data_IF_550368646466
#
_entry.id   IF_550368646466
#
_cell.length_a   1.000
_cell.length_b   1.000
_cell.length_c   1.000
_cell.angle_alpha   90.00
_cell.angle_beta   90.00
_cell.angle_gamma   90.00
#
_symmetry.space_group_name_H-M   'P 1'
#
loop_
_entity.id
_entity.type
_entity.pdbx_description
1 polymer ?
#
# COMPACT_ATOMS: atom_id res chain seq x y z
N UNK A 1 -19.79 -19.99 16.63
CA UNK A 1 -18.53 -20.17 15.61
C UNK A 1 -18.00 -19.17 15.32
N UNK A 2 -16.53 -19.71 14.80
CA UNK A 2 -15.57 -18.84 14.07
C UNK A 2 -15.32 -18.46 12.99
N UNK A 3 -15.39 -17.21 12.37
CA UNK A 3 -15.14 -17.32 10.84
C UNK A 3 -13.91 -18.05 10.43
N UNK A 4 -13.86 -18.95 9.64
CA UNK A 4 -12.30 -19.72 9.03
C UNK A 4 -11.03 -18.24 8.78
N UNK A 5 -10.42 -18.97 9.60
CA UNK A 5 -9.06 -17.79 9.48
C UNK A 5 -9.00 -16.25 9.55
N UNK A 6 -10.31 -16.03 10.64
CA UNK A 6 -10.59 -14.81 10.84
C UNK A 6 -9.36 -13.95 11.44
N UNK A 7 -8.24 -14.57 12.08
CA UNK A 7 -7.24 -13.81 12.23
C UNK A 7 -6.29 -13.53 11.39
N UNK A 8 -6.72 -13.95 10.32
CA UNK A 8 -5.84 -13.49 9.56
C UNK A 8 -6.84 -12.38 8.59
N UNK A 9 -7.87 -12.46 8.75
CA UNK A 9 -9.08 -11.82 7.92
C UNK A 9 -9.44 -10.47 8.76
N UNK A 10 -9.41 -10.20 10.58
CA UNK A 10 -9.55 -9.21 11.20
C UNK A 10 -8.22 -8.86 11.72
N UNK A 11 -7.21 -9.54 11.07
CA UNK A 11 -5.62 -9.04 11.61
C UNK A 11 -5.81 -7.49 11.13
N UNK A 12 -5.84 -7.50 9.66
CA UNK A 12 -5.55 -6.26 8.82
C UNK A 12 -4.48 -5.95 8.75
N UNK A 13 -3.88 -6.74 8.67
CA UNK A 13 -2.34 -6.37 7.92
C UNK A 13 -2.58 -6.92 6.64
N UNK A 14 -1.09 -7.37 5.87
CA UNK A 14 -0.99 -7.49 4.65
C UNK A 14 -0.72 -9.28 4.24
N UNK A 15 -1.37 -10.22 5.56
CA UNK A 15 -1.68 -11.89 5.20
C UNK A 15 -2.84 -11.59 4.31
N UNK A 16 -2.33 -12.13 2.89
CA UNK A 16 -3.65 -12.51 2.57
C UNK A 16 -4.36 -13.40 2.30
N UNK A 17 -5.57 -13.58 2.36
CA UNK A 17 -6.47 -14.56 2.55
C UNK A 17 -6.97 -14.99 0.84
N UNK A 18 -6.46 -16.12 0.74
CA UNK A 18 -7.61 -16.85 -0.56
C UNK A 18 -8.82 -17.45 0.29
N UNK A 19 -9.84 -17.02 -0.21
CA UNK A 19 -11.25 -17.01 0.04
C UNK A 19 -12.21 -18.46 -0.71
N UNK A 20 -11.08 -19.73 -0.33
CA UNK A 20 -11.09 -21.09 -0.83
C UNK A 20 -12.10 -21.85 0.26
N UNK A 21 -11.70 -21.16 0.90
CA UNK A 21 -12.70 -22.35 2.68
C UNK A 21 -13.99 -21.97 2.62
N UNK A 22 -14.90 -23.07 2.66
CA UNK A 22 -16.16 -23.27 2.80
C UNK A 22 -16.07 -23.74 4.68
N UNK A 23 -16.45 -23.08 5.59
CA UNK A 23 -16.44 -23.69 6.81
C UNK A 23 -17.53 -24.36 6.72
N UNK A 24 -17.38 -24.87 7.86
CA UNK A 24 -18.39 -26.19 8.50
C UNK A 24 -18.87 -25.22 10.35
N UNK A 25 -19.71 -24.85 10.11
CA UNK A 25 -20.21 -24.13 11.18
C UNK A 25 -21.52 -24.44 11.01
N UNK A 26 -22.19 -24.66 12.28
CA UNK A 26 -23.20 -24.80 12.63
C UNK A 26 -24.67 -23.64 12.40
N UNK A 27 -25.78 -23.78 11.85
CA UNK A 27 -26.62 -22.61 12.34
C UNK A 27 -26.67 -21.84 13.63
N UNK A 28 -27.37 -22.37 14.19
CA UNK A 28 -27.13 -22.15 15.68
C UNK A 28 -26.03 -21.32 16.35
N UNK A 29 -24.93 -21.23 15.46
CA UNK A 29 -23.59 -20.65 16.16
C UNK A 29 -23.33 -19.33 15.65
N UNK A 30 -24.77 -18.45 14.28
CA UNK A 30 -24.78 -17.86 13.68
C UNK A 30 -25.51 -16.26 14.89
N UNK A 31 -24.95 -14.99 15.24
CA UNK A 31 -25.34 -14.10 15.63
C UNK A 31 -26.42 -13.33 15.08
N UNK A 32 -27.36 -13.55 15.39
CA UNK A 32 -28.44 -12.91 14.46
C UNK A 32 -28.41 -11.37 15.33
N UNK A 33 -28.19 -10.26 14.26
CA UNK A 33 -27.96 -8.67 14.05
C UNK A 33 -28.88 -8.37 15.42
N UNK A 34 -30.20 -8.49 15.12
CA UNK A 34 -31.27 -8.16 15.91
C UNK A 34 -30.96 -7.98 17.51
N UNK A 35 -30.33 -9.11 17.43
CA UNK A 35 -30.11 -9.84 19.09
C UNK A 35 -28.82 -8.91 19.60
N UNK A 36 -27.67 -8.39 19.13
CA UNK A 36 -27.15 -7.42 19.16
C UNK A 36 -27.79 -5.95 20.07
N UNK A 37 -26.62 -5.79 21.08
CA UNK A 37 -27.22 -4.35 21.87
C UNK A 37 -25.84 -3.60 22.31
N UNK A 38 -26.08 -2.60 21.70
CA UNK A 38 -24.97 -1.79 22.11
C UNK A 38 -25.11 -1.15 23.38
N UNK A 39 -24.44 -1.25 24.41
CA UNK A 39 -24.42 -0.88 25.55
C UNK A 39 -23.32 0.37 26.18
N UNK A 40 -22.85 1.27 24.96
CA UNK A 40 -21.33 2.32 24.71
C UNK A 40 -22.76 3.45 25.63
N UNK A 41 -23.49 3.35 25.43
CA UNK A 41 -24.27 4.55 26.33
C UNK A 41 -24.64 3.90 27.93
N UNK A 42 -24.60 2.99 27.89
CA UNK A 42 -24.81 2.65 29.47
C UNK A 42 -23.92 1.92 30.18
N UNK A 43 -22.50 2.54 29.65
CA UNK A 43 -21.59 2.62 29.82
C UNK A 43 -20.46 3.57 30.78
N UNK A 44 -19.72 3.85 32.15
CA UNK A 44 -19.60 4.99 32.70
C UNK A 44 -18.25 5.19 32.02
N UNK A 45 -17.18 6.08 32.83
CA UNK A 45 -16.17 6.74 32.09
C UNK A 45 -15.00 5.90 32.93
N UNK A 46 -15.51 4.68 33.92
CA UNK A 46 -14.83 3.68 34.68
C UNK A 46 -14.82 2.75 33.60
N UNK A 47 -15.68 2.17 32.81
CA UNK A 47 -15.83 1.21 31.91
C UNK A 47 -16.94 0.20 32.53
N UNK A 48 -17.99 0.62 33.55
CA UNK A 48 -19.10 -0.31 34.03
C UNK A 48 -20.10 0.18 33.51
N UNK A 49 -20.90 -1.21 33.14
CA UNK A 49 -21.76 -0.98 32.35
C UNK A 49 -22.98 -1.64 32.87
N UNK A 50 -24.07 -0.82 33.51
CA UNK A 50 -25.23 -1.28 34.42
C UNK A 50 -26.48 -1.06 32.84
N UNK A 51 -26.95 -2.29 32.94
CA UNK A 51 -27.76 -3.17 32.14
C UNK A 51 -28.91 -4.21 32.56
N UNK A 52 -30.15 -4.20 32.74
CA UNK A 52 -30.96 -5.08 32.78
C UNK A 52 -31.22 -5.79 32.19
N UNK A 53 -30.60 -6.98 32.02
CA UNK A 53 -30.33 -8.10 31.01
C UNK A 53 -31.88 -8.79 30.72
N UNK A 54 -32.77 -9.03 29.47
CA UNK A 54 -33.33 -9.84 29.10
C UNK A 54 -33.38 -11.20 29.72
N UNK A 55 -34.18 -11.97 30.05
CA UNK A 55 -34.19 -13.15 30.17
C UNK A 55 -33.31 -14.12 29.11
N UNK A 56 -32.13 -14.71 29.92
CA UNK A 56 -31.66 -15.62 28.28
C UNK A 56 -30.00 -15.43 29.22
N UNK A 57 -29.05 -16.27 27.87
CA UNK A 57 -27.61 -16.30 28.11
C UNK A 57 -27.32 -15.42 27.37
N UNK A 58 -26.65 -14.55 27.75
CA UNK A 58 -25.70 -12.96 27.29
C UNK A 58 -23.94 -12.98 27.16
N UNK A 59 -23.47 -12.91 26.52
CA UNK A 59 -22.12 -12.62 26.55
C UNK A 59 -21.67 -11.24 26.52
N UNK A 60 -21.09 -10.50 26.68
CA UNK A 60 -20.92 -9.42 27.18
C UNK A 60 -19.24 -8.95 26.40
N UNK A 61 -19.36 -8.36 24.78
CA UNK A 61 -18.04 -8.01 24.39
C UNK A 61 -17.81 -6.89 24.49
N UNK A 62 -16.37 -6.58 24.94
CA UNK A 62 -15.93 -5.36 25.13
C UNK A 62 -14.93 -4.72 23.72
N UNK A 63 -15.20 -3.87 23.15
CA UNK A 63 -14.40 -3.50 21.83
C UNK A 63 -13.51 -2.08 22.86
N UNK A 64 -11.94 -1.96 22.71
CA UNK A 64 -11.37 -0.72 23.11
C UNK A 64 -10.39 -0.63 21.93
N UNK A 65 -9.84 0.74 22.01
CA UNK A 65 -8.95 0.91 20.90
C UNK A 65 -7.75 1.53 21.84
N UNK A 66 -6.67 0.75 21.51
CA UNK A 66 -5.33 1.33 22.27
C UNK A 66 -4.42 1.87 21.20
N UNK A 67 -3.34 2.14 21.84
CA UNK A 67 -1.88 2.51 21.17
C UNK A 67 -1.03 1.14 20.56
N UNK A 68 -0.79 1.10 19.74
CA UNK A 68 -0.48 -0.24 18.96
C UNK A 68 1.12 -0.50 19.98
N UNK A 69 1.75 0.43 20.43
CA UNK A 69 2.99 0.63 21.04
C UNK A 69 3.89 0.57 19.53
N UNK A 70 3.64 0.59 18.31
CA UNK A 70 4.70 0.63 17.23
C UNK A 70 5.84 1.82 17.17
N UNK A 71 6.83 1.67 16.77
CA UNK A 71 7.67 2.73 17.12
C UNK A 71 8.90 2.64 15.96
N UNK A 72 9.30 4.09 15.94
CA UNK A 72 9.88 4.44 14.95
C UNK A 72 11.47 3.73 14.59
N UNK A 73 11.62 3.31 13.15
CA UNK A 73 12.55 2.13 13.31
C UNK A 73 14.37 3.18 13.03
N UNK A 74 15.01 2.33 12.91
CA UNK A 74 16.23 3.29 12.50
C UNK A 74 17.04 4.54 13.17
N UNK A 75 16.02 4.91 14.37
CA UNK A 75 16.50 5.80 14.90
C UNK A 75 17.18 5.70 16.14
N UNK A 76 18.21 6.39 16.95
CA UNK A 76 18.75 6.36 17.94
C UNK A 76 18.39 6.23 19.25
N UNK A 77 18.59 4.98 19.97
CA UNK A 77 18.04 4.99 20.98
C UNK A 77 16.94 5.66 21.97
N UNK A 78 17.95 6.97 22.38
CA UNK A 78 17.11 7.96 22.80
C UNK A 78 16.16 8.53 22.12
N UNK A 79 16.20 8.64 20.56
CA UNK A 79 15.66 9.08 19.63
C UNK A 79 13.75 8.27 19.20
N UNK A 80 13.81 7.06 19.83
CA UNK A 80 13.13 6.03 19.25
C UNK A 80 11.92 6.79 20.02
N UNK A 81 10.87 7.36 19.44
CA UNK A 81 9.77 7.57 19.63
C UNK A 81 8.41 6.50 19.07
N UNK A 82 6.75 6.61 19.80
CA UNK A 82 6.31 6.20 19.17
C UNK A 82 6.20 6.23 17.31
N UNK A 83 5.57 5.67 16.83
CA UNK A 83 4.85 5.70 15.26
C UNK A 83 3.61 6.46 15.20
N UNK A 84 3.19 7.58 14.23
CA UNK A 84 2.66 8.12 13.68
C UNK A 84 1.03 7.89 13.40
N UNK A 85 -0.22 7.92 13.93
CA UNK A 85 -1.30 7.37 13.44
C UNK A 85 -1.20 8.01 12.10
N UNK A 86 -1.86 6.61 11.10
CA UNK A 86 -1.58 7.46 9.75
C UNK A 86 -2.91 6.58 9.52
N UNK A 87 -4.00 6.40 10.38
CA UNK A 87 -5.56 7.23 10.08
C UNK A 87 -5.98 8.32 10.68
N UNK A 88 -5.07 9.26 10.54
CA UNK A 88 -5.17 10.86 11.36
C UNK A 88 -4.43 11.51 10.67
N UNK A 89 -5.36 12.48 10.14
CA UNK A 89 -5.14 14.06 9.28
C UNK A 89 -4.14 14.54 10.58
N UNK A 90 -4.85 14.85 11.38
CA UNK A 90 -3.89 15.88 12.88
C UNK A 90 -2.51 15.22 13.59
N UNK A 91 -2.44 13.86 13.34
CA UNK A 91 -1.38 13.28 13.47
C UNK A 91 -0.37 13.10 12.43
N UNK A 92 -0.80 13.34 11.16
CA UNK A 92 0.39 13.74 10.00
C UNK A 92 1.00 15.03 10.20
N UNK A 93 -0.05 15.72 10.48
CA UNK A 93 0.18 17.37 10.84
C UNK A 93 0.87 17.82 11.58
N UNK A 94 0.60 17.35 12.90
CA UNK A 94 1.72 17.06 14.06
C UNK A 94 3.18 17.13 14.10
N UNK A 95 3.30 15.61 13.05
CA UNK A 95 4.23 15.22 12.73
C UNK A 95 4.91 16.25 11.88
N UNK A 96 4.23 16.72 10.97
CA UNK A 96 5.43 17.96 10.02
C UNK A 96 5.42 19.36 10.57
N UNK A 97 4.44 19.62 11.86
CA UNK A 97 4.83 20.86 12.54
C UNK A 97 5.94 20.95 13.46
N UNK A 98 6.14 19.42 14.23
CA UNK A 98 6.73 19.09 15.19
C UNK A 98 8.38 18.79 14.75
N UNK A 99 8.30 18.38 13.68
CA UNK A 99 9.96 17.94 12.93
C UNK A 99 10.24 18.78 11.95
N UNK A 100 9.52 18.48 10.34
CA UNK A 100 9.62 18.37 9.26
C UNK A 100 9.81 19.93 8.93
N UNK A 101 8.77 20.35 9.64
CA UNK A 101 8.54 22.22 9.39
C UNK A 101 9.78 23.17 9.81
N UNK A 102 10.49 22.35 11.05
CA UNK A 102 11.60 23.09 11.67
C UNK A 102 12.68 23.09 10.80
N UNK A 103 13.21 21.53 10.31
CA UNK A 103 14.04 21.36 9.26
C UNK A 103 14.12 22.68 7.99
N UNK A 104 12.95 22.43 7.17
CA UNK A 104 12.95 23.52 6.02
C UNK A 104 12.80 24.85 6.44
N UNK A 105 12.53 25.37 7.45
CA UNK A 105 12.14 26.74 8.07
C UNK A 105 13.50 27.20 8.45
N UNK A 106 14.91 25.89 9.08
CA UNK A 106 15.91 26.46 9.27
C UNK A 106 16.96 26.40 8.10
N UNK A 107 16.46 25.82 7.27
CA UNK A 107 17.40 25.79 6.19
C UNK A 107 17.23 26.76 5.10
N UNK A 108 16.23 27.32 5.11
CA UNK A 108 15.65 28.56 4.58
C UNK A 108 15.81 29.56 5.05
N UNK A 109 16.24 29.73 6.26
CA UNK A 109 16.49 30.89 6.99
C UNK A 109 18.09 31.11 6.98
N UNK A 110 18.37 29.85 6.47
CA UNK A 110 20.16 30.14 6.38
C UNK A 110 20.75 30.17 4.73
N UNK A 111 19.51 30.59 4.09
CA UNK A 111 19.82 30.68 2.67
C UNK A 111 19.79 29.52 1.39
N UNK A 112 18.78 28.46 2.72
CA UNK A 112 19.84 27.16 1.68
C UNK A 112 18.01 27.18 1.56
N UNK A 113 18.31 25.58 0.15
CA UNK A 113 16.78 25.08 -0.07
C UNK A 113 16.69 23.18 0.00
N UNK A 114 15.28 23.27 0.52
CA UNK A 114 14.90 21.65 0.35
C UNK A 114 14.65 21.72 -0.69
N UNK A 115 14.98 20.33 -1.82
CA UNK A 115 13.78 20.15 -2.39
C UNK A 115 12.73 19.23 -2.35
N UNK A 116 12.79 18.66 -1.38
CA UNK A 116 11.51 17.23 -0.99
C UNK A 116 11.79 16.84 0.30
N UNK A 117 10.78 15.68 0.47
CA UNK A 117 10.74 15.53 1.39
C UNK A 117 10.42 13.90 1.44
N UNK A 118 11.22 12.62 1.44
CA UNK A 118 10.86 11.19 1.68
C UNK A 118 9.82 10.33 2.95
N UNK A 119 9.20 9.68 2.35
CA UNK A 119 8.43 8.99 3.24
C UNK A 119 8.89 7.81 3.12
N UNK A 120 10.20 6.99 4.04
CA UNK A 120 10.15 5.95 3.88
C UNK A 120 9.26 4.46 3.45
N UNK A 121 10.02 3.23 3.90
CA UNK A 121 8.78 2.32 3.99
C UNK A 121 8.29 2.15 5.08
N UNK A 122 6.90 2.40 5.54
CA UNK A 122 6.27 1.58 6.40
C UNK A 122 6.76 0.35 7.37
N UNK A 123 7.04 0.33 8.05
CA UNK A 123 7.59 -0.89 8.94
C UNK A 123 6.88 -1.32 10.42
N UNK A 124 6.44 0.05 11.01
CA UNK A 124 6.33 -0.29 12.05
C UNK A 124 4.76 -1.41 12.60
N UNK A 125 4.47 -2.03 11.64
CA UNK A 125 3.28 -3.24 12.35
C UNK A 125 1.87 -2.25 11.66
N UNK A 126 0.83 -3.12 11.95
CA UNK A 126 -0.67 -2.87 11.29
C UNK A 126 -1.06 -2.04 11.87
N UNK A 127 -1.71 -0.91 11.77
CA UNK A 127 -3.11 0.09 12.61
C UNK A 127 -4.08 -0.56 12.17
N UNK A 128 -5.24 -0.38 12.82
CA UNK A 128 -6.83 -0.61 12.27
C UNK A 128 -7.81 0.21 13.08
N UNK A 129 -7.31 0.64 14.02
CA UNK A 129 -7.96 2.15 14.54
C UNK A 129 -7.83 3.46 14.43
N UNK A 130 -8.47 4.44 14.99
CA UNK A 130 -8.03 6.07 15.20
C UNK A 130 -9.43 6.26 16.04
N UNK A 131 -9.61 7.69 16.25
CA UNK A 131 -10.30 8.29 16.78
C UNK A 131 -11.27 9.03 15.92
N UNK A 132 -12.65 8.95 15.98
CA UNK A 132 -13.57 9.22 14.66
C UNK A 132 -13.60 7.93 13.46
N UNK A 133 -13.00 7.08 13.81
CA UNK A 133 -13.10 5.50 12.47
C UNK A 133 -14.46 5.52 12.33
N UNK A 134 -15.39 5.78 13.47
CA UNK A 134 -16.76 4.99 13.39
C UNK A 134 -17.49 5.92 12.12
N UNK A 135 -17.30 7.37 12.06
CA UNK A 135 -17.78 8.60 10.95
C UNK A 135 -17.06 8.21 9.86
N UNK A 136 -15.54 7.81 9.40
CA UNK A 136 -14.87 7.67 8.38
C UNK A 136 -15.79 6.37 7.67
N UNK A 137 -15.54 5.54 8.65
CA UNK A 137 -16.09 3.85 7.79
C UNK A 137 -18.18 4.29 7.34
N UNK A 138 -18.76 4.87 8.14
CA UNK A 138 -19.55 5.05 7.98
C UNK A 138 -19.77 6.26 6.36
N UNK A 139 -19.02 7.28 6.75
CA UNK A 139 -18.71 8.09 5.47
C UNK A 139 -18.40 7.65 3.99
N UNK A 140 -17.61 5.89 3.94
CA UNK A 140 -16.73 5.51 3.06
C UNK A 140 -17.47 4.40 2.78
N UNK A 141 -18.13 3.75 3.60
CA UNK A 141 -18.99 2.33 3.38
C UNK A 141 -20.46 2.34 3.17
N UNK A 142 -21.07 3.75 3.74
CA UNK A 142 -22.63 3.75 3.86
C UNK A 142 -23.29 3.17 5.02
N UNK A 143 -22.72 2.13 5.73
CA UNK A 143 -23.72 1.80 7.01
C UNK A 143 -22.76 1.87 8.27
N UNK A 144 -23.77 1.76 9.61
CA UNK A 144 -23.18 1.87 10.92
C UNK A 144 -22.28 0.08 11.39
N UNK A 145 -20.98 0.48 11.55
CA UNK A 145 -20.19 -0.30 11.48
C UNK A 145 -20.58 -1.34 13.35
N UNK A 146 -21.24 -0.89 13.92
CA UNK A 146 -21.80 -1.30 15.33
C UNK A 146 -21.91 -2.43 15.70
N UNK A 147 -23.00 -2.93 14.59
CA UNK A 147 -23.56 -4.31 14.57
C UNK A 147 -22.52 -5.53 14.37
N UNK A 148 -21.24 -5.32 13.18
CA UNK A 148 -20.53 -6.16 12.86
C UNK A 148 -19.66 -6.67 13.48
N UNK A 149 -19.27 -5.15 14.38
CA UNK A 149 -18.06 -5.03 15.72
C UNK A 149 -17.36 -6.85 16.23
N UNK A 150 -18.58 -7.80 16.61
CA UNK A 150 -18.46 -9.39 16.96
C UNK A 150 -17.82 -10.05 15.83
N UNK A 151 -17.74 -9.43 14.74
CA UNK A 151 -16.67 -10.35 13.61
C UNK A 151 -15.35 -10.19 14.10
N UNK A 152 -14.90 -9.02 14.25
CA UNK A 152 -13.43 -8.92 14.41
C UNK A 152 -13.08 -9.39 16.01
N UNK A 153 -14.12 -10.00 16.51
CA UNK A 153 -13.73 -11.12 17.32
C UNK A 153 -13.92 -12.49 17.24
N UNK A 154 -13.93 -13.07 15.93
CA UNK A 154 -13.99 -14.14 15.04
C UNK A 154 -15.39 -15.07 15.45
N UNK A 155 -16.70 -14.39 15.52
CA UNK A 155 -17.97 -14.23 15.67
C UNK A 155 -18.71 -14.41 14.08
N UNK A 156 -19.38 -15.54 13.54
CA UNK A 156 -20.06 -14.75 12.24
C UNK A 156 -21.35 -14.10 13.02
N UNK A 157 -22.21 -12.97 12.34
CA UNK A 157 -22.83 -12.20 12.29
C UNK A 157 -23.73 -12.16 10.91
N UNK A 158 -25.21 -12.40 11.28
CA UNK A 158 -26.12 -13.09 10.06
C UNK A 158 -25.73 -14.04 9.61
N UNK A 159 -24.66 -14.08 8.77
CA UNK A 159 -24.29 -14.81 7.90
C UNK A 159 -22.57 -14.62 7.31
N UNK A 160 -21.79 -15.86 7.20
CA UNK A 160 -20.85 -16.11 6.82
C UNK A 160 -20.52 -14.85 5.87
N UNK A 161 -21.08 -14.39 4.67
CA UNK A 161 -20.77 -13.68 3.37
C UNK A 161 -21.30 -12.46 3.92
N UNK A 162 -22.08 -11.66 4.75
CA UNK A 162 -22.25 -10.53 5.48
C UNK A 162 -20.94 -10.03 6.80
N UNK A 163 -20.26 -11.34 7.22
CA UNK A 163 -19.09 -10.93 8.44
C UNK A 163 -18.16 -10.49 7.20
N UNK A 164 -17.63 -11.88 6.47
CA UNK A 164 -16.91 -11.64 5.67
C UNK A 164 -16.73 -10.20 4.81
N UNK A 165 -18.05 -9.58 4.17
CA UNK A 165 -18.07 -8.53 3.92
C UNK A 165 -18.01 -7.37 4.55
N UNK A 166 -17.89 -7.50 5.59
CA UNK A 166 -17.37 -6.20 6.62
C UNK A 166 -16.04 -6.41 7.07
N UNK A 167 -15.39 -7.16 6.76
CA UNK A 167 -14.08 -7.78 7.83
C UNK A 167 -13.17 -7.01 5.95
N UNK A 168 -13.98 -7.12 5.31
CA UNK A 168 -13.23 -6.39 3.45
C UNK A 168 -13.68 -4.98 3.55
N UNK A 169 -14.92 -4.43 4.55
CA UNK A 169 -15.22 -2.91 4.42
C UNK A 169 -14.26 -2.44 5.23
N UNK A 170 -13.69 -3.28 6.17
CA UNK A 170 -12.83 -2.51 7.44
C UNK A 170 -11.51 -2.39 6.63
N UNK A 171 -10.88 -3.37 5.92
CA UNK A 171 -9.63 -3.44 5.65
C UNK A 171 -9.90 -2.14 3.96
N UNK A 172 -10.16 -2.00 3.31
CA UNK A 172 -10.30 -1.22 2.67
C UNK A 172 -10.48 0.32 3.29
N UNK A 173 -11.25 0.73 4.34
CA UNK A 173 -11.55 1.96 5.28
C UNK A 173 -10.18 2.16 5.96
N UNK A 174 -8.89 0.96 5.96
CA UNK A 174 -8.25 1.28 6.52
C UNK A 174 -6.87 1.40 5.50
N UNK A 175 -7.04 1.02 4.29
CA UNK A 175 -6.21 1.66 2.95
C UNK A 175 -6.87 3.24 2.39
N UNK A 176 -7.71 3.41 2.19
CA UNK A 176 -8.56 4.69 1.78
C UNK A 176 -8.13 5.93 3.08
N UNK A 177 -8.20 5.40 4.36
CA UNK A 177 -7.40 6.63 5.21
C UNK A 177 -6.68 6.47 5.11
N UNK A 178 -5.59 5.40 4.95
CA UNK A 178 -4.47 5.66 4.82
C UNK A 178 -3.80 6.77 3.89
N UNK A 179 -4.15 6.25 3.06
CA UNK A 179 -3.82 7.06 1.63
C UNK A 179 -4.41 8.62 2.37
N UNK A 180 -5.79 9.20 2.17
CA UNK A 180 -6.46 10.19 2.40
C UNK A 180 -5.73 11.04 3.75
N UNK A 181 -5.64 10.46 4.31
CA UNK A 181 -5.21 10.95 5.85
C UNK A 181 -3.73 11.40 5.97
N UNK A 182 -2.75 10.42 5.95
CA UNK A 182 -1.44 9.97 5.64
C UNK A 182 -0.55 11.12 4.80
N UNK A 183 -0.94 9.93 3.59
CA UNK A 183 -0.26 10.82 2.19
C UNK A 183 -0.92 12.15 1.84
N UNK A 184 -2.11 12.36 1.84
CA UNK A 184 -2.57 13.40 1.31
C UNK A 184 -2.44 14.64 2.02
N UNK A 185 -2.23 14.19 3.23
CA UNK A 185 -1.87 15.21 4.17
C UNK A 185 -0.41 15.77 3.76
N UNK A 186 0.70 15.15 3.58
CA UNK A 186 1.90 15.43 3.21
C UNK A 186 2.08 15.46 2.10
N UNK A 187 1.21 15.03 0.87
CA UNK A 187 1.20 15.42 -0.35
C UNK A 187 1.26 17.01 -0.40
N UNK A 188 -0.36 17.48 0.43
CA UNK A 188 -0.87 18.90 0.90
C UNK A 188 0.07 19.63 1.13
N UNK A 189 0.69 19.30 2.26
CA UNK A 189 1.94 20.57 3.27
C UNK A 189 2.92 20.30 2.01
N UNK A 190 3.52 19.52 1.75
CA UNK A 190 4.78 19.73 0.07
C UNK A 190 4.53 20.50 -0.45
N UNK A 191 3.42 20.07 -1.51
CA UNK A 191 2.40 21.13 -2.17
C UNK A 191 2.69 22.62 -1.84
N UNK A 192 2.18 23.01 -0.72
CA UNK A 192 2.04 24.47 -0.27
C UNK A 192 3.75 25.02 -0.30
N UNK A 193 4.50 23.99 0.40
CA UNK A 193 6.29 24.98 0.03
C UNK A 193 7.05 24.22 -1.59
N UNK A 194 5.81 23.89 -2.58
CA UNK A 194 6.69 23.82 -3.55
C UNK A 194 7.91 22.48 -3.21
N UNK A 195 7.32 21.36 -2.13
CA UNK A 195 8.63 20.11 -2.04
C UNK A 195 7.94 19.25 -2.73
N UNK A 196 8.76 17.96 -3.40
CA UNK A 196 8.64 17.10 -3.90
C UNK A 196 8.12 16.16 -2.94
N UNK A 197 7.20 15.40 -2.57
CA UNK A 197 6.83 14.14 -1.80
C UNK A 197 7.29 13.08 -2.55
N UNK A 198 8.57 12.35 -2.17
CA UNK A 198 8.65 10.49 -2.59
C UNK A 198 8.07 9.79 -1.77
N UNK A 199 8.23 8.57 -1.93
CA UNK A 199 7.24 7.61 -0.79
C UNK A 199 7.71 6.07 -1.19
N UNK A 200 7.91 5.46 -0.58
CA UNK A 200 8.12 3.74 -0.80
C UNK A 200 6.75 2.93 0.09
N UNK A 201 5.74 4.05 0.51
CA UNK A 201 4.07 3.48 0.69
C UNK A 201 4.53 2.30 2.02
N UNK A 202 3.76 1.35 2.04
CA UNK A 202 3.32 0.70 3.11
C UNK A 202 4.64 -0.22 3.58
N UNK A 203 5.73 -0.30 2.61
CA UNK A 203 6.76 -1.46 2.61
C UNK A 203 6.33 -2.64 2.33
N UNK A 204 7.26 -3.78 3.20
CA UNK A 204 6.54 -4.98 3.08
C UNK A 204 5.87 -5.36 3.97
N UNK A 205 4.65 -5.21 3.48
CA UNK A 205 3.56 -5.95 3.76
C UNK A 205 3.23 -5.70 5.32
N UNK A 206 3.29 -4.68 6.24
CA UNK A 206 2.69 -4.11 7.45
C UNK A 206 1.46 -3.74 7.66
N UNK A 207 0.86 -3.66 6.89
CA UNK A 207 -0.56 -2.79 6.90
C UNK A 207 -1.33 -3.29 5.61
N UNK A 208 -2.85 -3.13 5.46
CA UNK A 208 -3.69 -3.18 4.66
C UNK A 208 -3.65 -2.18 3.93
N UNK A 209 -3.22 -1.97 2.75
CA UNK A 209 -2.90 -0.62 2.24
C UNK A 209 -3.18 -1.25 0.64
N UNK A 210 -3.32 0.48 -0.12
CA UNK A 210 -3.01 0.16 -1.52
C UNK A 210 -1.96 0.96 -2.26
N UNK A 211 -0.80 0.39 -2.46
CA UNK A 211 0.14 0.56 -2.41
C UNK A 211 0.35 1.62 -3.67
N UNK A 212 -0.43 1.11 -4.79
CA UNK A 212 -0.63 1.99 -6.17
C UNK A 212 -1.13 2.97 -6.03
N UNK A 213 -1.82 3.18 -4.90
CA UNK A 213 -3.18 4.23 -4.77
C UNK A 213 -1.75 5.44 -4.12
N UNK A 214 -1.62 4.86 -3.26
CA UNK A 214 -0.29 5.82 -2.22
C UNK A 214 0.57 6.57 -3.07
N UNK A 215 1.27 5.95 -3.94
CA UNK A 215 2.67 5.85 -5.03
C UNK A 215 1.48 6.80 -5.80
N UNK A 216 0.67 6.58 -6.18
CA UNK A 216 -0.13 7.89 -7.28
C UNK A 216 -1.03 9.64 -6.80
N UNK A 217 -0.56 9.03 -4.91
CA UNK A 217 -0.74 10.76 -4.93
C UNK A 217 0.78 11.26 -4.22
N UNK A 218 2.07 10.82 -4.71
CA UNK A 218 2.58 11.32 -4.21
C UNK A 218 3.19 11.88 -5.27
N UNK A 219 4.18 12.69 -5.71
CA UNK A 219 5.02 13.48 -6.95
C UNK A 219 6.01 12.70 -7.58
N UNK A 220 6.96 11.83 -6.48
CA UNK A 220 7.63 11.01 -7.39
C UNK A 220 7.56 9.49 -6.37
N UNK A 221 7.17 8.34 -7.00
CA UNK A 221 6.82 7.08 -6.37
C UNK A 221 7.91 6.91 -6.60
N UNK A 222 8.32 5.97 -5.39
CA UNK A 222 9.46 5.01 -5.37
C UNK A 222 9.42 3.09 -4.80
N UNK A 223 10.06 2.60 -5.27
CA UNK A 223 9.98 1.06 -4.48
C UNK A 223 11.43 0.76 -4.09
N UNK A 224 11.83 -0.85 -3.86
CA UNK A 224 13.10 -0.40 -3.29
C UNK A 224 13.39 -2.24 -4.01
N UNK A 225 14.76 -2.30 -4.20
CA UNK A 225 15.19 -3.23 -4.57
C UNK A 225 17.03 -3.49 -3.83
N UNK A 226 16.71 -5.38 -3.80
CA UNK A 226 17.88 -5.65 -2.75
C UNK A 226 18.81 -5.95 -3.78
N UNK A 227 20.35 -6.48 -2.96
CA UNK A 227 21.34 -6.46 -3.56
C UNK A 227 21.49 -7.93 -4.06
N UNK A 228 20.40 -8.93 -4.05
CA UNK A 228 19.88 -9.97 -4.54
C UNK A 228 18.62 -10.38 -5.41
N UNK A 229 18.27 -11.18 -6.17
CA UNK A 229 17.31 -10.94 -7.30
C UNK A 229 16.10 -11.22 -5.53
N UNK A 230 14.88 -9.97 -5.77
CA UNK A 230 14.32 -10.59 -5.03
C UNK A 230 13.36 -11.27 -5.86
N UNK A 231 12.89 -12.54 -4.97
CA UNK A 231 11.73 -13.47 -5.25
C UNK A 231 10.08 -12.48 -5.57
N UNK A 232 9.81 -12.38 -6.59
CA UNK A 232 8.36 -10.99 -6.73
C UNK A 232 8.49 -10.20 -6.59
N UNK A 233 9.39 -9.41 -7.68
CA UNK A 233 9.40 -8.33 -7.68
C UNK A 233 8.46 -7.02 -8.01
N UNK A 234 7.18 -7.20 -7.45
CA UNK A 234 6.12 -6.45 -7.44
C UNK A 234 5.89 -5.02 -6.74
N UNK A 235 7.28 -5.26 -5.88
CA UNK A 235 7.04 -3.86 -5.30
C UNK A 235 8.08 -2.70 -6.72
N UNK A 236 8.83 -3.53 -7.39
CA UNK A 236 9.04 -1.97 -8.64
C UNK A 236 8.08 -2.47 -9.17
N UNK A 237 7.33 -3.11 -9.57
CA UNK A 237 6.19 -3.06 -11.38
C UNK A 237 5.22 -2.38 -10.54
N UNK A 238 4.70 -2.03 -9.12
CA UNK A 238 3.76 -1.59 -8.43
C UNK A 238 4.19 -0.13 -8.90
N UNK A 239 5.53 0.52 -8.82
CA UNK A 239 6.35 2.05 -8.55
C UNK A 239 5.65 2.19 -10.56
N UNK A 240 6.79 1.47 -11.26
CA UNK A 240 6.38 1.87 -12.28
C UNK A 240 4.92 2.10 -12.96
N UNK A 241 4.06 0.82 -12.70
CA UNK A 241 2.66 0.92 -12.85
C UNK A 241 1.84 2.04 -12.11
N UNK A 242 2.32 2.31 -11.16
CA UNK A 242 1.76 3.60 -10.07
C UNK A 242 2.18 4.95 -11.38
N UNK A 243 3.58 5.19 -11.24
CA UNK A 243 4.00 6.36 -12.35
C UNK A 243 3.27 6.41 -13.65
N UNK A 244 3.23 5.07 -14.37
CA UNK A 244 2.52 5.06 -15.48
C UNK A 244 0.90 5.66 -15.48
N UNK A 245 0.01 4.80 -14.32
CA UNK A 245 -1.26 5.29 -14.46
C UNK A 245 -1.57 6.65 -13.96
N UNK A 246 -0.66 7.12 -13.54
CA UNK A 246 -0.53 8.83 -12.89
C UNK A 246 -0.09 9.84 -13.23
N UNK A 247 0.87 9.37 -14.33
CA UNK A 247 1.32 10.15 -15.51
C UNK A 247 2.59 11.03 -14.48
N UNK A 248 3.41 9.82 -14.07
CA UNK A 248 4.74 10.40 -13.38
C UNK A 248 5.85 10.40 -14.14
N UNK A 249 6.87 11.43 -14.39
CA UNK A 249 7.74 10.96 -15.10
C UNK A 249 8.93 10.38 -14.82
N UNK A 250 8.60 10.33 -13.02
CA UNK A 250 9.48 9.57 -12.75
C UNK A 250 9.12 7.75 -11.52
N UNK A 251 9.81 7.10 -12.26
CA UNK A 251 9.00 6.01 -11.23
C UNK A 251 10.99 6.02 -10.32
N UNK A 252 11.22 5.72 -9.10
CA UNK A 252 11.86 5.56 -8.49
C UNK A 252 12.11 4.22 -7.50
N UNK A 253 13.90 3.99 -7.18
CA UNK A 253 14.00 3.12 -6.28
C UNK A 253 14.83 3.14 -5.63
N UNK A 254 14.72 3.04 -4.35
CA UNK A 254 15.98 2.31 -3.28
C UNK A 254 16.20 1.26 -4.02
N UNK A 255 17.76 1.89 -4.60
CA UNK A 255 18.49 0.85 -5.16
C UNK A 255 19.50 -0.35 -4.52
N UNK A 256 19.82 -1.32 -4.40
CA UNK A 256 21.31 -2.40 -3.95
C UNK A 256 20.98 -2.41 -2.73
N UNK A 257 19.58 -2.48 -1.98
CA UNK A 257 19.88 -2.68 -0.43
C UNK A 257 20.55 -3.67 -0.14
N UNK A 258 21.07 -3.86 1.07
CA UNK A 258 22.16 -4.74 1.15
C UNK A 258 23.11 -5.40 0.36
N UNK A 259 23.47 -4.57 -0.40
CA UNK A 259 24.66 -4.90 -1.07
C UNK A 259 25.90 -5.53 -0.32
N UNK A 260 26.21 -6.54 -1.00
CA UNK A 260 27.53 -7.30 0.15
C UNK A 260 28.85 -6.48 -0.74
N UNK A 261 29.91 -6.54 -0.15
CA UNK A 261 31.25 -6.77 -0.56
C UNK A 261 31.74 -7.38 -1.33
N UNK A 262 31.44 -8.67 -1.37
CA UNK A 262 31.61 -9.84 -2.12
C UNK A 262 30.81 -9.71 -3.82
N UNK A 263 30.20 -8.65 -3.73
CA UNK A 263 29.00 -8.30 -5.52
C UNK A 263 30.37 -7.80 -6.37
N UNK A 264 30.05 -8.04 -7.33
CA UNK A 264 30.89 -7.20 -8.76
C UNK A 264 29.88 -6.38 -9.18
N UNK A 265 30.56 -5.31 -9.86
CA UNK A 265 29.61 -4.03 -10.82
C UNK A 265 29.04 -5.04 -11.56
N UNK A 266 29.36 -5.95 -12.16
CA UNK A 266 28.73 -7.10 -13.30
C UNK A 266 27.25 -6.99 -12.59
N UNK A 267 27.18 -7.61 -11.45
CA UNK A 267 26.55 -8.34 -10.73
C UNK A 267 24.99 -7.25 -10.44
N UNK A 268 25.49 -6.19 -9.95
CA UNK A 268 24.71 -5.09 -9.81
C UNK A 268 24.43 -4.16 -10.93
N UNK A 269 24.58 -4.19 -12.27
CA UNK A 269 24.85 -4.05 -13.34
C UNK A 269 23.46 -5.31 -13.92
N UNK A 270 23.32 -6.14 -13.67
CA UNK A 270 22.13 -7.75 -13.90
C UNK A 270 20.91 -6.84 -13.22
N UNK A 271 21.22 -6.33 -12.02
CA UNK A 271 20.24 -6.30 -10.91
C UNK A 271 19.43 -4.34 -11.74
N UNK A 272 20.38 -3.73 -11.57
CA UNK A 272 19.73 -2.70 -12.64
C UNK A 272 18.93 -2.65 -13.74
N UNK A 273 19.75 -3.09 -14.87
CA UNK A 273 19.20 -3.53 -16.42
C UNK A 273 17.67 -4.35 -15.49
N UNK A 274 17.66 -5.38 -15.09
CA UNK A 274 16.26 -5.98 -14.48
C UNK A 274 15.15 -4.75 -13.95
N UNK A 275 15.55 -3.91 -13.30
CA UNK A 275 15.01 -2.84 -12.97
C UNK A 275 14.32 -2.02 -13.95
N UNK A 276 15.56 -1.61 -14.73
CA UNK A 276 14.81 -0.98 -15.92
C UNK A 276 14.23 -1.80 -16.83
N UNK A 277 13.95 -2.97 -16.94
CA UNK A 277 12.97 -3.67 -17.66
C UNK A 277 11.68 -3.79 -17.00
N UNK A 278 11.61 -3.70 -15.47
CA UNK A 278 10.13 -3.26 -14.91
C UNK A 278 9.98 -1.87 -14.98
N UNK A 279 10.44 -1.07 -15.55
CA UNK A 279 9.74 0.79 -15.69
C UNK A 279 10.73 1.30 -14.72
N UNK A 280 11.50 0.75 -13.83
CA UNK A 280 12.16 2.46 -12.76
C UNK A 280 13.25 3.17 -13.93
N UNK A 281 13.23 3.97 -13.67
CA UNK A 281 14.24 5.01 -14.17
C UNK A 281 15.23 6.07 -13.45
N UNK A 282 15.08 5.80 -11.97
CA UNK A 282 15.65 6.43 -11.07
C UNK A 282 16.07 5.67 -10.02
N UNK A 283 17.15 5.51 -9.77
CA UNK A 283 18.09 4.93 -8.45
C UNK A 283 18.14 5.91 -7.45
N UNK A 284 18.11 5.69 -6.37
CA UNK A 284 18.66 6.13 -4.86
C UNK A 284 19.92 5.05 -3.98
N UNK A 285 20.82 5.02 -4.36
CA UNK A 285 21.76 3.85 -4.09
C UNK A 285 21.51 4.01 -2.24
N UNK A 286 21.59 2.62 -1.92
CA UNK A 286 20.76 2.08 -0.28
C UNK A 286 22.18 1.59 0.01
N UNK A 287 22.96 1.98 0.54
CA UNK A 287 23.28 2.54 1.47
C UNK A 287 24.87 3.40 1.06
N UNK A 288 25.44 4.47 1.90
CA UNK A 288 26.69 4.70 2.10
C UNK A 288 27.04 4.94 2.99
N UNK A 289 27.43 3.82 4.29
CA UNK A 289 28.02 4.35 5.36
C UNK A 289 28.77 4.94 5.65
N UNK A 290 28.91 6.05 6.39
CA UNK A 290 29.53 7.28 7.28
C UNK A 290 30.99 6.52 6.96
N UNK A 291 31.78 7.14 6.79
CA UNK A 291 33.58 6.71 6.88
C UNK A 291 34.41 7.78 7.42
N UNK A 292 34.52 8.20 8.52
CA UNK A 292 35.09 8.96 9.02
C UNK A 292 36.65 8.80 8.70
N UNK A 293 37.24 7.07 8.87
CA UNK A 293 38.75 7.50 8.79
C UNK A 293 39.21 7.12 7.81
N UNK A 294 40.39 7.37 7.38
CA UNK A 294 41.16 7.35 6.22
C UNK A 294 41.90 5.93 6.06
N UNK A 295 42.15 5.74 6.98
CA UNK A 295 43.53 4.46 7.63
C UNK A 295 42.69 3.16 8.02
N UNK A 296 41.47 3.05 7.78
CA UNK A 296 40.55 2.14 8.91
C UNK A 296 40.23 1.07 7.64
N UNK A 297 40.25 0.06 7.03
CA UNK A 297 39.62 -1.06 6.18
C UNK A 297 38.96 -2.05 6.99
N UNK A 298 37.91 -2.30 6.22
CA UNK A 298 36.66 -2.05 6.17
C UNK A 298 36.04 -0.51 6.52
N UNK A 299 36.49 -0.29 7.21
CA UNK A 299 35.84 0.91 8.13
C UNK A 299 34.49 0.53 8.59
N UNK A 300 33.87 1.53 8.93
CA UNK A 300 32.40 1.49 9.14
C UNK A 300 31.59 0.28 8.12
N UNK A 301 30.95 -0.78 8.68
CA UNK A 301 30.10 -1.42 7.63
C UNK A 301 28.40 -1.58 7.94
N UNK A 302 28.09 -0.80 8.66
CA UNK A 302 26.87 -0.50 8.71
C UNK A 302 26.30 -1.44 9.72
N UNK A 303 27.11 -2.37 10.91
CA UNK A 303 26.46 -2.94 12.13
C UNK A 303 26.15 -4.29 11.13
N UNK A 304 26.71 -4.93 10.13
CA UNK A 304 26.32 -6.45 9.72
C UNK A 304 25.48 -6.08 8.67
N UNK A 305 24.74 -5.04 8.04
CA UNK A 305 24.50 -4.97 7.14
C UNK A 305 25.12 -4.04 5.40
N UNK A 306 25.19 -5.22 4.97
CA UNK A 306 26.25 -4.57 4.30
C UNK A 306 26.70 -3.37 3.57
N UNK A 307 26.82 -2.13 3.60
CA UNK A 307 26.41 -0.95 2.96
C UNK A 307 27.96 -0.66 2.03
N UNK A 308 28.19 -1.61 0.91
CA UNK A 308 29.08 -1.90 0.29
C UNK A 308 29.70 -0.76 -0.67
N UNK A 309 28.44 0.16 -0.93
CA UNK A 309 28.52 1.06 -1.80
C UNK A 309 29.29 2.61 -1.49
N UNK A 310 30.16 2.52 -1.00
CA UNK A 310 31.31 3.49 -0.94
C UNK A 310 32.90 2.75 -1.06
N UNK A 311 33.96 4.02 -0.54
CA UNK A 311 35.43 4.35 -1.15
C UNK A 311 36.21 2.95 -0.53
N UNK A 312 35.59 2.48 0.67
CA UNK A 312 36.15 1.30 1.12
C UNK A 312 36.07 -0.35 0.59
N UNK A 313 35.29 -0.02 -0.82
CA UNK A 313 35.09 -1.37 -1.51
C UNK A 313 36.07 -1.57 -2.56
N UNK A 314 36.34 -2.22 -2.81
CA UNK A 314 37.66 -3.04 -3.51
C UNK A 314 37.55 -2.18 -5.24
N UNK A 315 36.15 -2.51 -5.63
CA UNK A 315 35.36 -1.48 -7.02
C UNK A 315 35.62 -0.36 -6.53
N UNK A 316 35.47 0.26 -6.08
CA UNK A 316 35.01 2.14 -5.80
C UNK A 316 36.04 2.78 -7.17
N UNK A 317 37.66 2.67 -6.80
CA UNK A 317 38.38 3.42 -7.80
C UNK A 317 38.04 3.27 -9.56
N UNK A 318 36.87 1.75 -9.92
CA UNK A 318 36.49 1.12 -11.15
C UNK A 318 35.16 1.72 -11.19
N UNK A 319 34.37 2.31 -10.41
CA UNK A 319 33.26 2.16 -10.99
C UNK A 319 32.40 3.56 -11.70
N UNK A 320 33.34 3.91 -12.01
CA UNK A 320 32.91 5.16 -12.85
C UNK A 320 32.03 4.91 -14.03
N UNK A 321 32.58 3.99 -14.67
CA UNK A 321 31.67 3.68 -15.67
C UNK A 321 30.44 2.86 -15.62
N UNK A 322 30.75 2.45 -14.38
CA UNK A 322 28.95 1.90 -13.80
C UNK A 322 28.07 3.09 -13.51
N UNK A 323 28.29 3.69 -12.93
CA UNK A 323 27.80 5.15 -12.65
C UNK A 323 27.02 6.12 -13.71
N UNK A 324 28.50 5.92 -14.76
CA UNK A 324 27.97 7.03 -16.16
C UNK A 324 26.77 5.88 -16.89
N UNK A 325 27.64 4.55 -17.14
CA UNK A 325 25.84 3.58 -17.27
C UNK A 325 24.48 4.02 -16.67
N UNK A 326 24.27 3.92 -15.20
CA UNK A 326 23.53 4.43 -14.38
C UNK A 326 23.00 5.78 -15.16
N UNK A 327 23.39 7.11 -14.76
CA UNK A 327 23.18 7.45 -15.30
C UNK A 327 22.51 8.02 -16.91
N UNK A 328 23.12 7.58 -17.82
CA UNK A 328 22.88 7.20 -18.93
C UNK A 328 21.63 6.81 -19.67
N UNK A 329 21.48 4.95 -18.64
CA UNK A 329 20.48 4.44 -18.89
C UNK A 329 18.81 5.25 -18.08
N UNK A 330 18.99 5.75 -17.11
CA UNK A 330 17.91 6.26 -16.55
C UNK A 330 17.57 7.75 -17.50
N UNK A 331 18.22 8.37 -17.90
CA UNK A 331 18.52 9.58 -18.75
C UNK A 331 17.22 9.22 -19.93
N UNK A 332 17.71 8.05 -20.66
CA UNK A 332 16.68 7.58 -21.43
C UNK A 332 15.78 7.20 -21.30
N UNK A 333 15.45 6.16 -20.44
CA UNK A 333 14.16 5.47 -19.54
C UNK A 333 13.30 6.60 -19.37
N UNK A 334 13.82 7.52 -19.19
CA UNK A 334 12.90 9.00 -18.71
C UNK A 334 12.19 9.94 -20.30
N UNK A 335 12.67 9.04 -21.15
CA UNK A 335 12.15 10.37 -22.34
C UNK A 335 10.79 9.65 -23.09
N UNK A 336 10.29 9.64 -23.40
CA UNK A 336 8.59 9.77 -23.96
C UNK A 336 7.86 9.04 -23.26
N UNK A 337 6.89 8.28 -23.74
CA UNK A 337 5.82 7.34 -22.66
C UNK A 337 6.02 5.61 -23.08
N UNK A 338 5.73 5.39 -22.41
CA UNK A 338 5.80 3.90 -21.64
C UNK A 338 4.61 3.23 -22.69
N UNK A 339 5.42 2.24 -23.12
CA UNK A 339 4.52 1.46 -24.31
C UNK A 339 4.05 -0.27 -24.05
N UNK A 340 2.98 0.06 -23.00
CA UNK A 340 2.86 -1.04 -22.63
C UNK A 340 1.32 -1.68 -23.17
N UNK A 341 1.31 -3.25 -23.14
CA UNK A 341 -0.03 -4.06 -23.50
C UNK A 341 -0.98 -4.11 -23.43
N UNK A 342 -0.89 -4.63 -21.86
CA UNK A 342 -2.16 -4.46 -20.71
C UNK A 342 -2.20 -4.19 -19.50
N UNK A 343 -3.28 -3.86 -19.04
CA UNK A 343 -3.26 -2.95 -17.60
C UNK A 343 -4.17 -4.19 -16.70
N UNK A 344 -4.01 -4.62 -15.83
CA UNK A 344 -4.44 -5.76 -14.62
C UNK A 344 -4.73 -4.78 -13.80
N UNK A 345 -6.05 -5.05 -13.59
CA UNK A 345 -7.22 -4.77 -12.38
C UNK A 345 -6.84 -5.86 -11.07
N UNK A 346 -6.51 -4.94 -10.44
CA UNK A 346 -5.97 -5.98 -9.05
C UNK A 346 -7.15 -6.11 -8.08
N UNK A 347 -8.43 -5.87 -8.25
CA UNK A 347 -9.68 -5.82 -7.53
C UNK A 347 -9.70 -4.25 -6.88
N UNK A 348 -10.71 -4.63 -5.95
CA UNK A 348 -11.21 -3.46 -4.80
C UNK A 348 -10.76 -3.99 -3.67
N UNK A 349 -10.02 -5.38 -3.18
CA UNK A 349 -9.57 -5.70 -1.70
C UNK A 349 -8.69 -4.94 -1.57
N UNK A 350 -8.71 -4.57 0.04
CA UNK A 350 -7.26 -4.59 0.64
C UNK A 350 -6.81 -5.52 1.29
N UNK A 351 -4.95 -6.03 1.53
CA UNK A 351 -4.23 -5.15 0.63
C UNK A 351 -4.38 -5.46 -0.75
N UNK A 352 -3.97 -4.24 -1.58
CA UNK A 352 -4.40 -4.37 -3.01
C UNK A 352 -2.38 -4.24 -3.30
N UNK A 353 -1.93 -5.58 -3.78
CA UNK A 353 -0.57 -5.59 -4.05
C UNK A 353 -0.40 -7.36 -5.06
N UNK A 354 0.81 -6.48 -6.26
CA UNK A 354 0.85 -7.17 -7.16
C UNK A 354 1.63 -8.73 -6.49
N UNK A 355 1.11 -9.63 -6.61
CA UNK A 355 1.64 -11.09 -6.13
C UNK A 355 1.60 -11.69 -7.20
N UNK A 356 3.05 -12.34 -7.37
CA UNK A 356 3.35 -12.71 -8.82
C UNK A 356 2.96 -14.20 -8.89
N UNK A 357 2.57 -14.86 -8.11
CA UNK A 357 1.70 -16.50 -8.11
C UNK A 357 0.30 -16.54 -8.17
N UNK A 358 -0.16 -14.95 -8.31
CA UNK A 358 -1.38 -14.93 -8.28
C UNK A 358 -1.49 -14.13 -10.12
N UNK A 359 -0.90 -13.34 -10.53
CA UNK A 359 -0.78 -12.88 -12.05
C UNK A 359 -1.29 -14.05 -12.87
N UNK A 360 -1.98 -13.70 -13.67
CA UNK A 360 -2.57 -14.01 -15.23
C UNK A 360 -0.64 -14.79 -15.70
N UNK A 361 -1.08 -15.82 -15.95
CA UNK A 361 0.19 -16.17 -17.26
C UNK A 361 0.27 -14.89 -18.59
N UNK A 362 1.34 -14.26 -18.12
CA UNK A 362 1.45 -13.19 -19.31
C UNK A 362 2.38 -13.47 -20.27
N UNK A 363 1.83 -13.57 -21.36
CA UNK A 363 2.43 -14.39 -22.64
C UNK A 363 3.84 -13.58 -23.09
N UNK A 364 4.85 -14.56 -23.56
CA UNK A 364 6.41 -14.05 -23.51
C UNK A 364 6.04 -12.56 -25.18
N UNK A 365 6.81 -11.70 -24.93
CA UNK A 365 6.31 -10.63 -25.70
C UNK A 365 5.49 -9.20 -25.06
N UNK A 366 4.59 -9.70 -24.04
CA UNK A 366 3.75 -8.80 -23.71
C UNK A 366 4.04 -7.86 -22.41
N UNK A 367 3.95 -6.90 -22.24
CA UNK A 367 4.17 -6.28 -20.89
C UNK A 367 2.51 -5.58 -20.01
N UNK A 368 2.68 -5.11 -18.96
CA UNK A 368 1.88 -5.15 -18.01
C UNK A 368 1.82 -3.72 -17.34
N UNK A 369 0.87 -2.74 -16.96
CA UNK A 369 0.85 -2.15 -15.42
C UNK A 369 -0.49 -2.46 -15.00
N UNK A 370 -0.39 -2.99 -13.54
CA UNK A 370 -1.49 -3.12 -12.43
C UNK A 370 -2.07 -2.06 -12.16
N UNK A 371 -3.14 -1.89 -11.82
CA UNK A 371 -3.67 -0.62 -11.12
C UNK A 371 -4.93 -0.73 -9.95
N UNK A 372 -5.43 -0.09 -9.19
CA UNK A 372 -6.26 -0.16 -8.33
C UNK A 372 -7.96 0.09 -9.06
N UNK A 373 -8.28 0.46 -7.83
CA UNK A 373 -10.08 1.22 -8.01
C UNK A 373 -9.98 3.02 -8.52
N UNK A 374 -9.26 3.41 -7.47
CA UNK A 374 -9.36 4.59 -7.94
C UNK A 374 -8.81 5.03 -9.55
N UNK A 375 -8.00 4.43 -10.01
CA UNK A 375 -7.41 4.32 -11.37
C UNK A 375 -8.73 4.12 -12.40
N UNK A 376 -9.33 3.16 -12.29
CA UNK A 376 -10.58 2.35 -13.12
C UNK A 376 -11.10 4.00 -13.35
N UNK A 377 -11.41 4.74 -11.94
CA UNK A 377 -13.29 5.47 -12.03
C UNK A 377 -12.39 7.00 -12.49
N UNK A 378 -11.12 7.22 -12.45
CA UNK A 378 -10.74 9.06 -12.31
C UNK A 378 -9.86 8.96 -13.70
N UNK A 379 -9.17 7.69 -14.37
CA UNK A 379 -8.18 8.09 -15.39
C UNK A 379 -8.51 6.99 -16.64
N UNK A 380 -9.30 5.72 -16.60
CA UNK A 380 -9.83 4.88 -17.89
C UNK A 380 -10.37 5.72 -18.78
N UNK A 381 -10.70 6.17 -20.13
CA UNK A 381 -11.18 6.17 -20.95
C UNK A 381 -11.14 5.46 -22.18
N UNK A 382 -12.04 5.34 -23.04
CA UNK A 382 -11.77 4.39 -24.38
C UNK A 382 -11.78 5.27 -25.95
N UNK A 383 -10.67 4.95 -26.64
CA UNK A 383 -10.61 5.69 -27.95
C UNK A 383 -9.46 4.76 -28.39
N UNK A 384 -10.70 4.63 -29.84
CA UNK A 384 -9.99 3.60 -31.03
C UNK A 384 -9.95 2.13 -30.54
N UNK A 385 -10.76 1.75 -29.88
CA UNK A 385 -10.89 0.60 -28.86
C UNK A 385 -10.12 0.00 -28.14
N UNK A 386 -8.91 1.08 -27.64
CA UNK A 386 -7.93 1.03 -26.51
C UNK A 386 -8.35 1.85 -25.08
N UNK A 387 -8.03 1.34 -24.35
CA UNK A 387 -7.78 1.87 -22.82
C UNK A 387 -7.09 3.08 -23.17
N UNK A 388 -7.30 4.51 -22.98
CA UNK A 388 -6.49 5.56 -22.93
C UNK A 388 -6.20 5.94 -21.30
N UNK A 389 -5.49 6.47 -21.04
CA UNK A 389 -4.97 7.67 -19.26
C UNK A 389 -5.05 9.20 -20.25
N UNK A 390 -5.16 10.17 -19.33
CA UNK A 390 -4.87 11.53 -19.97
C UNK A 390 -3.96 11.58 -20.48
N UNK A 391 -2.38 10.80 -19.90
CA UNK A 391 -1.40 11.70 -20.08
C UNK A 391 -0.74 10.63 -21.21
N UNK A 392 -1.55 9.96 -22.31
CA UNK A 392 -1.54 9.85 -23.68
C UNK A 392 -0.59 7.91 -23.31
N UNK A 393 -1.17 7.68 -22.19
CA UNK A 393 -0.08 5.76 -22.28
C UNK A 393 -1.82 5.11 -22.23
N UNK A 394 -1.46 3.95 -23.19
CA UNK A 394 -2.72 3.34 -23.87
C UNK A 394 -2.62 1.61 -23.51
N UNK A 395 -3.59 1.30 -23.60
CA UNK A 395 -3.56 0.05 -23.08
C UNK A 395 -4.68 -1.38 -23.86
N UNK A 396 -4.27 -2.37 -25.18
CA UNK A 396 -4.83 -2.87 -25.85
C UNK A 396 -6.16 -3.91 -25.09
N UNK A 397 -5.74 -4.25 -23.72
CA UNK A 397 -6.50 -5.18 -23.13
C UNK A 397 -6.64 -5.05 -21.15
N UNK A 398 -7.85 -4.99 -20.89
CA UNK A 398 -8.18 -4.87 -19.72
C UNK A 398 -7.89 -6.55 -19.10
N UNK A 399 -7.33 -7.25 -18.15
CA UNK A 399 -7.53 -8.09 -17.76
C UNK A 399 -7.84 -8.00 -15.64
N UNK A 400 -8.51 -8.48 -16.20
CA UNK A 400 -9.91 -8.88 -14.33
C UNK A 400 -8.88 -9.80 -13.40
N UNK A 401 -9.34 -9.58 -12.26
CA UNK A 401 -8.73 -10.51 -11.09
C UNK A 401 -9.17 -11.70 -11.27
N UNK A 402 -8.42 -12.95 -10.86
CA UNK A 402 -8.56 -14.22 -11.24
C UNK A 402 -9.57 -14.64 -10.08
N UNK A 403 -10.06 -13.79 -8.87
CA UNK A 403 -10.97 -14.45 -8.26
C UNK A 403 -12.55 -14.00 -8.29
N UNK A 404 -12.33 -13.55 -9.30
CA UNK A 404 -13.81 -13.32 -9.46
C UNK A 404 -14.88 -12.21 -8.90
N UNK A 405 -13.86 -11.49 -8.11
CA UNK A 405 -14.56 -10.38 -7.03
C UNK A 405 -14.19 -9.50 -7.42
N UNK A 406 -15.25 -8.45 -7.78
CA UNK A 406 -15.25 -7.18 -8.37
C UNK A 406 -16.62 -6.57 -7.81
N UNK A 407 -16.29 -5.04 -7.38
CA UNK A 407 -17.66 -4.23 -6.77
C UNK A 407 -18.70 -3.77 -7.78
N UNK A 408 -19.85 -4.07 -7.55
CA UNK A 408 -20.77 -3.27 -8.35
C UNK A 408 -20.27 -2.03 -9.52
N UNK A 409 -20.00 -0.89 -8.14
CA UNK A 409 -19.86 0.12 -9.37
C UNK A 409 -18.58 -0.14 -10.02
N UNK A 410 -17.08 -0.87 -9.70
CA UNK A 410 -16.55 -1.65 -10.60
C UNK A 410 -16.76 -2.17 -11.73
N UNK A 411 -17.31 -2.82 -11.42
CA UNK A 411 -18.14 -3.67 -12.50
C UNK A 411 -19.12 -2.62 -13.58
N UNK A 412 -19.87 -1.85 -13.12
CA UNK A 412 -20.84 -1.03 -13.85
C UNK A 412 -19.24 0.01 -14.17
N UNK A 413 -18.63 0.24 -14.05
CA UNK A 413 -17.75 0.86 -15.18
C UNK A 413 -16.53 0.61 -16.02
N UNK A 414 -16.49 -1.26 -15.46
CA UNK A 414 -15.70 -1.89 -16.28
C UNK A 414 -16.65 -2.12 -17.99
N UNK A 415 -18.24 -2.30 -17.22
CA UNK A 415 -19.17 -2.57 -18.60
C UNK A 415 -19.39 -1.11 -19.25
N UNK A 416 -19.59 -0.40 -19.35
CA UNK A 416 -19.50 0.88 -20.07
C UNK A 416 -17.82 1.37 -20.87
N UNK A 417 -16.63 1.09 -20.00
CA UNK A 417 -15.75 0.71 -20.83
C UNK A 417 -15.47 -0.03 -21.95
N UNK A 418 -16.22 -1.11 -21.68
CA UNK A 418 -16.99 -2.60 -22.84
C UNK A 418 -17.26 -2.06 -24.12
N UNK A 419 -18.86 -1.46 -23.62
CA UNK A 419 -19.40 -0.57 -23.96
C UNK A 419 -19.20 0.23 -25.52
N UNK A 420 -17.77 1.10 -24.59
CA UNK A 420 -16.92 1.97 -25.58
C UNK A 420 -15.98 1.08 -26.23
N UNK A 421 -15.85 0.20 -26.54
CA UNK A 421 -15.22 -0.51 -27.01
C UNK A 421 -13.88 -1.06 -26.59
N UNK A 422 -13.67 -1.16 -25.12
CA UNK A 422 -12.35 -1.68 -24.63
C UNK A 422 -12.41 -3.45 -24.98
N UNK A 423 -11.31 -3.78 -24.85
CA UNK A 423 -11.41 -5.42 -24.50
C UNK A 423 -10.85 -5.73 -22.98
N UNK A 424 -11.48 -6.92 -22.69
CA UNK A 424 -11.48 -7.51 -21.57
C UNK A 424 -11.17 -8.35 -21.58
N UNK A 425 -10.41 -9.31 -20.41
CA UNK A 425 -10.43 -10.80 -20.50
C UNK A 425 -10.52 -11.21 -19.06
N UNK A 426 -10.45 -12.15 -18.73
CA UNK A 426 -10.63 -12.58 -17.21
C UNK A 426 -11.69 -13.75 -16.75
N UNK A 427 -11.60 -13.88 -15.77
CA UNK A 427 -12.32 -14.35 -14.70
C UNK A 427 -14.14 -13.80 -14.61
N UNK A 428 -14.67 -14.47 -15.46
CA UNK A 428 -16.39 -13.30 -15.23
C UNK A 428 -16.82 -13.43 -13.37
N UNK A 429 -17.00 -12.04 -13.53
CA UNK A 429 -17.14 -11.51 -12.47
C UNK A 429 -18.38 -12.36 -11.56
N UNK A 430 -18.13 -12.62 -9.74
CA UNK A 430 -18.87 -13.52 -9.72
C UNK A 430 -20.16 -12.84 -8.48
N UNK A 431 -19.25 -12.21 -7.90
CA UNK A 431 -19.51 -11.48 -6.44
C UNK A 431 -18.88 -10.40 -6.14
N UNK A 432 -19.89 -9.48 -5.14
CA UNK A 432 -18.61 -8.45 -4.56
C UNK A 432 -18.30 -8.94 -2.92
N UNK A 433 -17.25 -8.10 -3.22
CA UNK A 433 -16.38 -8.41 -1.56
C UNK A 433 -16.95 -7.36 -0.53
N UNK A 434 -17.64 -6.05 -0.78
CA UNK A 434 -18.11 -5.39 0.37
C UNK A 434 -19.52 -5.66 0.35
N UNK A 435 -19.53 -5.59 1.89
CA UNK A 435 -20.87 -5.55 2.23
C UNK A 435 -22.49 -4.99 2.05
N UNK A 436 -22.00 -3.75 1.58
CA UNK A 436 -23.35 -2.89 0.62
C UNK A 436 -23.73 -3.00 -0.48
N UNK A 437 -22.68 -4.10 -1.30
CA UNK A 437 -23.31 -4.72 -2.23
C UNK A 437 -23.90 -5.84 -2.82
N UNK A 438 -23.99 -6.64 -1.17
CA UNK A 438 -24.58 -7.44 -0.94
C UNK A 438 -26.42 -7.40 -1.02
N UNK A 439 -26.92 -6.62 -0.17
CA UNK A 439 -28.24 -5.81 -0.56
C UNK A 439 -29.18 -5.42 -1.42
N UNK A 440 -28.00 -5.40 -2.54
CA UNK A 440 -28.34 -5.21 -4.24
C UNK A 440 -28.11 -6.40 -5.17
N UNK A 441 -28.18 -7.68 -4.74
CA UNK A 441 -27.70 -8.83 -5.27
C UNK A 441 -28.41 -9.38 -5.63
N UNK A 442 -29.23 -9.32 -4.67
CA UNK A 442 -31.02 -10.07 -4.63
C UNK A 442 -31.79 -9.78 -5.76
#
# INVERSE_FOLDING_TARGET
ACIDQWEEKAALTSAYIENDFTPSYQKNEIIDPDRIVDLTEQTDSLGTVRWKAPAGKWVVVRFAHVPTGGRTKHGRKNMIGLECDKLSAVAAEAHWNHYLKHIADSIEAHGGHLDGVVVDSHEAGSQNWTSGFENDFLRLRGYDLRKYLPTLAGYVVESREVSDGFLYDMRRTIADLTVEKYFGTFQRLCKERNLILTSQDFGALCMAGDPILAKGKVQKPQSEFWGHHPDGNYDIKECSSAAHMYGKPIASAEAFSDVKFSQSLAELKQLADYAYAFGINEFVGCASSHQPWLDKLPGSTGGGRHYALNRTNTFWEYSRDFWDYQNRSSFLMRQGMSVIDLCLYLGDNAPVRILTHRLPVIPAGFDFDAFSTDALFTRMEVKEGRIVLPDGVSYQMMVLPRNGEITLEALRKIASLVQAGASVYGTRPQRSGTLHDLEHMV
#
